data_IF_337880189870
#
_entry.id   IF_337880189870
#
_cell.length_a   1.000
_cell.length_b   1.000
_cell.length_c   1.000
_cell.angle_alpha   90.00
_cell.angle_beta   90.00
_cell.angle_gamma   90.00
#
_symmetry.space_group_name_H-M   'P 1'
#
loop_
_entity.id
_entity.type
_entity.pdbx_description
1 polymer ?
#
# COMPACT_ATOMS: atom_id res chain seq x y z
N UNK A 1 -29.70 -17.12 13.30
CA UNK A 1 -29.09 -18.34 14.55
C UNK A 1 -30.20 -18.54 15.22
N UNK A 2 -29.60 -20.22 15.23
CA UNK A 2 -30.49 -20.85 16.00
C UNK A 2 -30.09 -20.87 17.66
N UNK A 3 -30.95 -20.57 18.59
CA UNK A 3 -31.08 -20.74 19.67
C UNK A 3 -30.31 -21.70 20.70
N UNK A 4 -29.26 -22.00 19.87
CA UNK A 4 -27.33 -22.51 20.69
C UNK A 4 -26.18 -22.17 20.12
N UNK A 5 -26.32 -21.15 19.37
CA UNK A 5 -25.05 -20.52 18.90
C UNK A 5 -24.93 -19.31 19.74
N UNK A 6 -23.24 -19.42 19.92
CA UNK A 6 -22.83 -18.30 20.86
C UNK A 6 -21.82 -17.90 20.30
N UNK A 7 -21.90 -16.60 19.98
CA UNK A 7 -20.63 -15.61 19.83
C UNK A 7 -19.47 -15.21 20.58
N UNK A 8 -18.49 -15.58 20.50
CA UNK A 8 -17.62 -15.22 21.64
C UNK A 8 -16.43 -14.68 21.17
N UNK A 9 -15.59 -13.58 21.92
CA UNK A 9 -14.61 -13.10 21.89
C UNK A 9 -12.92 -14.28 21.69
N UNK A 10 -12.38 -14.64 20.49
CA UNK A 10 -11.29 -15.18 20.32
C UNK A 10 -10.28 -14.81 20.68
N UNK A 11 -9.83 -13.73 21.32
CA UNK A 11 -8.70 -12.25 21.41
C UNK A 11 -8.47 -12.52 23.28
N UNK A 12 -9.26 -13.37 24.17
CA UNK A 12 -9.51 -12.96 25.18
C UNK A 12 -9.50 -14.20 26.12
N UNK A 13 -8.53 -14.26 27.04
CA UNK A 13 -9.03 -15.71 28.33
C UNK A 13 -10.04 -15.86 28.91
N UNK A 14 -11.30 -14.82 28.42
CA UNK A 14 -12.65 -15.02 29.02
C UNK A 14 -13.56 -15.33 28.11
N UNK A 15 -13.73 -16.61 28.23
CA UNK A 15 -14.74 -17.09 27.01
C UNK A 15 -16.08 -16.60 27.14
N UNK A 16 -16.65 -15.67 28.22
CA UNK A 16 -17.94 -15.19 28.38
C UNK A 16 -17.81 -13.51 27.80
N UNK A 17 -16.89 -13.40 27.47
CA UNK A 17 -16.63 -12.04 26.43
C UNK A 17 -17.27 -12.35 25.17
N UNK A 18 -18.44 -11.33 25.14
CA UNK A 18 -19.25 -11.49 23.35
C UNK A 18 -18.49 -10.62 22.42
N UNK A 19 -18.41 -11.28 21.34
CA UNK A 19 -17.65 -10.55 20.12
C UNK A 19 -18.24 -9.10 20.14
N UNK A 20 -17.48 -7.83 19.65
CA UNK A 20 -18.58 -6.71 19.60
C UNK A 20 -19.37 -6.45 18.21
N UNK A 21 -19.85 -7.92 17.69
CA UNK A 21 -20.16 -7.89 16.23
C UNK A 21 -21.86 -7.62 16.60
N UNK A 22 -22.27 -6.35 16.73
CA UNK A 22 -23.36 -5.61 16.93
C UNK A 22 -24.64 -5.54 15.95
N UNK A 23 -23.88 -4.77 14.53
CA UNK A 23 -24.66 -4.11 13.54
C UNK A 23 -24.32 -4.86 11.72
N UNK A 24 -25.67 -5.44 11.03
CA UNK A 24 -25.57 -5.35 9.70
C UNK A 24 -24.89 -4.51 9.20
N UNK A 25 -25.30 -2.84 9.57
CA UNK A 25 -24.28 -2.00 9.00
C UNK A 25 -22.84 -1.34 8.43
N UNK A 26 -22.29 -1.90 9.96
CA UNK A 26 -20.91 -1.65 10.25
C UNK A 26 -20.20 -2.99 9.44
N UNK A 27 -20.74 -4.29 8.90
CA UNK A 27 -20.40 -5.37 8.37
C UNK A 27 -20.18 -4.79 6.83
N UNK A 28 -21.47 -3.91 6.16
CA UNK A 28 -21.42 -3.40 4.93
C UNK A 28 -20.24 -2.30 4.47
N UNK A 29 -20.53 -1.50 6.11
CA UNK A 29 -18.95 -0.48 5.70
C UNK A 29 -17.94 -1.12 5.44
N UNK A 30 -17.48 -1.82 6.45
CA UNK A 30 -16.36 -2.66 6.22
C UNK A 30 -15.72 -3.55 5.14
N UNK A 31 -17.31 -4.10 4.40
CA UNK A 31 -16.53 -5.26 3.11
C UNK A 31 -16.79 -4.17 2.20
N UNK A 32 -16.94 -3.11 2.33
CA UNK A 32 -17.34 -1.87 0.94
C UNK A 32 -15.37 -1.49 0.75
N UNK A 33 -14.99 -1.35 2.09
CA UNK A 33 -13.70 -0.41 2.83
C UNK A 33 -12.37 -2.07 2.10
N UNK A 34 -12.86 -3.27 2.36
CA UNK A 34 -12.23 -4.42 2.13
C UNK A 34 -12.20 -4.60 0.71
N UNK A 35 -13.62 -4.66 -0.10
CA UNK A 35 -13.25 -3.72 -1.12
C UNK A 35 -12.44 -3.30 -1.88
N UNK A 36 -12.33 -2.03 -2.01
CA UNK A 36 -11.59 -0.85 -2.38
C UNK A 36 -9.99 -1.53 -2.18
N UNK A 37 -9.64 -1.92 -0.86
CA UNK A 37 -8.16 -2.11 -0.68
C UNK A 37 -8.08 -3.42 -1.41
N UNK A 38 -8.83 -4.40 -1.59
CA UNK A 38 -8.74 -5.69 -2.30
C UNK A 38 -8.22 -5.92 -3.25
N UNK A 39 -9.01 -4.92 -3.99
CA UNK A 39 -9.23 -5.34 -5.36
C UNK A 39 -8.08 -4.61 -6.44
N UNK A 40 -6.72 -4.14 -5.61
CA UNK A 40 -5.74 -3.11 -5.48
C UNK A 40 -6.45 -2.38 -6.35
N UNK A 41 -7.64 -1.55 -6.49
CA UNK A 41 -8.53 -0.54 -7.14
C UNK A 41 -7.26 0.91 -6.99
N UNK A 42 -6.72 1.27 -5.60
CA UNK A 42 -5.85 2.09 -5.45
C UNK A 42 -4.46 2.09 -6.36
N UNK A 43 -3.88 0.74 -6.22
CA UNK A 43 -2.87 0.75 -7.14
C UNK A 43 -3.07 0.87 -8.70
N UNK A 44 -4.37 0.06 -9.48
CA UNK A 44 -4.54 0.14 -10.47
C UNK A 44 -4.99 1.63 -11.07
N UNK A 45 -5.16 2.58 -10.17
CA UNK A 45 -5.72 3.90 -10.16
C UNK A 45 -4.08 4.77 -10.60
N UNK A 46 -2.98 4.06 -9.45
CA UNK A 46 -1.92 4.69 -8.68
C UNK A 46 -0.58 4.31 -10.05
N UNK A 47 -0.82 3.05 -10.87
CA UNK A 47 -0.38 2.29 -12.24
C UNK A 47 -0.65 3.65 -13.52
N UNK A 48 -2.09 3.33 -13.61
CA UNK A 48 -2.58 4.38 -14.45
C UNK A 48 -1.98 5.98 -14.12
N UNK A 49 -2.17 6.31 -13.49
CA UNK A 49 -1.46 7.93 -13.29
C UNK A 49 0.30 7.81 -13.32
N UNK A 50 0.73 6.66 -13.36
CA UNK A 50 2.10 6.94 -14.34
C UNK A 50 2.11 6.79 -15.36
N UNK A 51 1.34 6.17 -15.96
CA UNK A 51 0.93 6.64 -17.48
C UNK A 51 0.72 7.76 -18.11
N UNK A 52 -0.47 8.36 -17.51
CA UNK A 52 -1.26 9.44 -17.82
C UNK A 52 -0.31 10.73 -17.60
N UNK A 53 -0.07 10.71 -16.15
CA UNK A 53 0.79 11.74 -16.07
C UNK A 53 2.15 12.49 -17.19
N UNK A 54 3.07 11.40 -17.98
CA UNK A 54 4.58 11.82 -18.42
C UNK A 54 3.51 12.19 -19.74
N UNK A 55 2.29 11.07 -20.28
CA UNK A 55 1.80 12.00 -21.15
C UNK A 55 1.28 13.43 -21.40
N UNK A 56 0.98 13.78 -20.09
CA UNK A 56 -0.01 15.12 -20.23
C UNK A 56 1.21 16.10 -19.69
N UNK A 57 2.46 15.99 -19.17
CA UNK A 57 3.43 16.48 -18.98
C UNK A 57 3.87 16.31 -20.97
N UNK A 58 4.17 16.06 -21.72
CA UNK A 58 4.68 15.83 -22.98
C UNK A 58 3.52 16.86 -23.73
N UNK A 59 2.46 16.52 -23.64
CA UNK A 59 1.24 17.68 -24.37
C UNK A 59 1.01 18.66 -24.25
N UNK A 60 1.31 18.94 -22.89
CA UNK A 60 1.10 20.79 -22.35
C UNK A 60 2.91 20.87 -22.18
N UNK A 61 3.68 20.70 -22.09
CA UNK A 61 5.09 20.89 -21.98
C UNK A 61 5.98 21.80 -22.87
N UNK A 62 4.83 22.49 -23.06
CA UNK A 62 5.89 23.58 -24.59
C UNK A 62 6.34 24.45 -23.92
N UNK A 63 7.40 25.22 -23.63
CA UNK A 63 8.39 26.00 -22.92
C UNK A 63 8.32 25.46 -21.81
N UNK A 64 9.76 24.81 -21.78
CA UNK A 64 9.97 24.05 -20.30
C UNK A 64 10.46 25.19 -19.14
N UNK A 65 9.37 24.96 -18.55
CA UNK A 65 9.79 26.30 -16.93
C UNK A 65 10.27 25.43 -16.00
N UNK A 66 11.55 25.33 -15.01
CA UNK A 66 12.33 24.22 -14.34
C UNK A 66 11.23 24.01 -13.47
N UNK A 67 10.06 24.46 -13.05
CA UNK A 67 9.30 24.34 -12.03
C UNK A 67 8.26 22.98 -11.94
N UNK A 68 7.90 23.46 -13.31
CA UNK A 68 7.54 21.78 -14.28
C UNK A 68 7.82 20.81 -13.94
N UNK A 69 9.13 20.94 -14.75
CA UNK A 69 10.24 19.55 -14.54
C UNK A 69 10.20 19.31 -12.70
N UNK A 70 10.55 20.02 -11.95
CA UNK A 70 10.78 19.69 -10.27
C UNK A 70 8.97 18.90 -9.93
N UNK A 71 7.90 20.23 -9.94
CA UNK A 71 6.97 19.04 -9.98
C UNK A 71 6.40 17.85 -10.51
N UNK A 72 6.53 17.72 -11.99
CA UNK A 72 6.74 15.93 -12.44
C UNK A 72 7.67 15.54 -11.76
N UNK A 73 8.93 15.71 -11.32
CA UNK A 73 9.86 14.65 -10.50
C UNK A 73 9.09 14.57 -8.87
N UNK A 74 8.46 15.61 -8.38
CA UNK A 74 8.02 15.37 -6.72
C UNK A 74 7.02 14.02 -6.92
N UNK A 75 6.26 14.85 -8.16
CA UNK A 75 4.68 14.29 -7.90
C UNK A 75 4.53 12.47 -8.45
N UNK A 76 5.84 11.69 -9.10
CA UNK A 76 6.00 11.01 -9.97
C UNK A 76 6.40 10.36 -8.55
N UNK A 77 7.60 10.42 -7.99
CA UNK A 77 8.13 9.81 -7.03
C UNK A 77 6.93 9.84 -5.68
N UNK A 78 6.15 10.75 -5.46
CA UNK A 78 5.37 10.48 -4.47
C UNK A 78 4.34 9.20 -4.91
N UNK A 79 3.91 9.32 -6.27
CA UNK A 79 3.05 8.25 -6.98
C UNK A 79 4.20 6.80 -6.43
N UNK A 80 5.38 6.75 -6.59
CA UNK A 80 5.74 5.63 -6.40
C UNK A 80 6.21 5.17 -5.11
N UNK A 81 6.16 5.98 -4.31
CA UNK A 81 6.72 5.70 -2.87
C UNK A 81 4.88 5.28 -2.14
N UNK A 82 3.94 5.90 -2.95
CA UNK A 82 2.69 5.68 -2.38
C UNK A 82 2.29 3.50 -2.61
N UNK A 83 2.61 3.83 -4.31
CA UNK A 83 2.74 2.07 -4.36
C UNK A 83 4.02 1.14 -3.58
N UNK A 84 5.27 1.71 -3.17
CA UNK A 84 5.76 1.21 -2.56
C UNK A 84 5.44 0.33 -1.34
N UNK A 85 4.87 1.74 -0.49
CA UNK A 85 4.20 1.57 1.11
C UNK A 85 3.25 0.51 0.84
N UNK A 86 2.15 0.56 0.12
CA UNK A 86 0.84 -0.38 -0.18
C UNK A 86 1.37 -1.40 -0.56
N UNK A 87 1.98 -1.68 -1.55
CA UNK A 87 2.61 -3.27 -2.28
C UNK A 87 3.51 -3.56 -0.72
N UNK A 88 4.29 -3.05 -0.01
CA UNK A 88 5.17 -3.29 1.21
C UNK A 88 4.42 -3.55 2.69
N UNK A 89 3.17 -3.27 2.53
CA UNK A 89 2.23 -3.17 3.96
C UNK A 89 1.44 -4.45 3.45
N UNK A 90 1.27 -4.88 2.29
CA UNK A 90 0.35 -6.32 2.09
C UNK A 90 1.49 -7.67 2.19
N UNK A 91 2.72 -7.33 1.79
CA UNK A 91 4.00 -8.49 1.99
C UNK A 91 3.88 -8.28 3.26
N UNK A 92 4.37 -7.59 3.90
CA UNK A 92 4.98 -7.69 5.40
C UNK A 92 3.71 -7.60 6.63
N UNK A 93 2.64 -7.54 6.29
CA UNK A 93 1.30 -8.00 6.90
C UNK A 93 1.29 -9.58 6.45
N UNK A 94 1.39 -10.01 5.61
CA UNK A 94 1.35 -11.92 5.02
C UNK A 94 1.98 -12.31 6.14
N UNK A 95 3.75 -11.79 5.63
CA UNK A 95 4.61 -12.08 6.77
C UNK A 95 4.23 -12.66 8.45
N UNK A 96 3.56 -11.32 9.10
CA UNK A 96 3.31 -11.15 10.24
C UNK A 96 2.16 -12.29 10.50
N UNK A 97 1.41 -12.40 9.79
CA UNK A 97 0.13 -13.14 10.09
C UNK A 97 0.43 -14.96 10.05
N UNK A 98 1.35 -15.21 8.93
CA UNK A 98 2.01 -16.31 9.22
C UNK A 98 3.13 -16.66 10.29
N UNK A 99 3.77 -15.67 10.89
CA UNK A 99 4.84 -15.90 12.14
C UNK A 99 4.28 -15.90 13.00
N UNK A 100 3.12 -15.18 13.45
CA UNK A 100 2.31 -14.74 14.61
C UNK A 100 0.58 -15.12 14.25
N UNK A 101 0.85 -16.38 14.28
CA UNK A 101 -0.92 -17.03 13.98
C UNK A 101 -1.31 -17.10 15.43
N UNK A 102 -2.47 -15.59 14.86
CA UNK A 102 -3.08 -15.65 16.48
C UNK A 102 -4.97 -16.11 15.79
N UNK A 103 -5.50 -16.89 16.51
CA UNK A 103 -7.59 -17.08 16.45
C UNK A 103 -7.67 -15.90 15.86
N UNK A 104 -8.84 -15.68 15.42
CA UNK A 104 -9.54 -14.75 14.44
C UNK A 104 -10.22 -14.41 15.85
N UNK A 105 -10.95 -12.86 15.55
CA UNK A 105 -11.29 -11.78 16.63
C UNK A 105 -12.57 -12.73 17.50
N UNK A 106 -13.38 -12.83 16.21
CA UNK A 106 -15.02 -13.97 16.68
C UNK A 106 -14.92 -15.36 16.40
N UNK A 107 -15.48 -16.23 17.25
CA UNK A 107 -15.72 -17.25 17.22
C UNK A 107 -17.14 -18.04 17.47
N UNK A 108 -17.71 -18.58 16.54
CA UNK A 108 -18.85 -18.96 16.38
C UNK A 108 -19.32 -20.34 17.26
N UNK A 109 -19.57 -20.78 18.54
CA UNK A 109 -19.47 -22.02 19.46
C UNK A 109 -21.02 -22.51 18.61
N UNK A 110 -21.00 -23.69 17.89
CA UNK A 110 -22.63 -24.33 18.07
C UNK A 110 -22.57 -25.55 19.15
N UNK A 111 -21.88 -25.69 19.92
CA UNK A 111 -22.17 -26.46 20.96
C UNK A 111 -20.94 -28.00 21.30
N UNK A 112 -20.66 -28.08 19.68
CA UNK A 112 -19.59 -28.91 19.43
C UNK A 112 -18.26 -28.62 19.02
N UNK A 113 -18.32 -27.22 18.07
CA UNK A 113 -16.69 -26.83 17.36
C UNK A 113 -17.22 -25.60 17.75
N UNK A 114 -16.05 -24.89 17.50
CA UNK A 114 -15.28 -23.69 17.48
C UNK A 114 -15.04 -23.05 16.02
N UNK A 115 -16.03 -22.46 15.64
CA UNK A 115 -15.57 -22.15 14.37
C UNK A 115 -15.17 -20.65 14.09
N UNK A 116 -14.44 -19.94 13.23
CA UNK A 116 -14.23 -18.55 12.73
C UNK A 116 -15.74 -18.13 12.45
N UNK A 117 -16.29 -16.90 12.67
CA UNK A 117 -16.98 -16.04 12.87
C UNK A 117 -16.36 -15.48 11.05
N UNK A 118 -15.65 -15.81 10.40
CA UNK A 118 -14.77 -15.13 9.57
C UNK A 118 -13.84 -15.73 9.37
N UNK A 119 -13.36 -16.49 8.22
CA UNK A 119 -12.07 -17.10 8.02
C UNK A 119 -10.71 -16.11 7.43
N UNK A 120 -11.23 -14.98 6.90
CA UNK A 120 -10.14 -14.09 6.45
C UNK A 120 -9.14 -13.30 7.69
N UNK A 121 -9.43 -13.61 8.65
CA UNK A 121 -8.95 -12.04 9.69
C UNK A 121 -7.99 -12.61 10.71
N UNK A 122 -6.31 -12.68 9.97
CA UNK A 122 -5.28 -12.72 11.02
C UNK A 122 -4.86 -11.87 11.26
N UNK A 123 -3.97 -11.66 11.89
CA UNK A 123 -3.44 -10.39 13.22
C UNK A 123 -2.34 -10.58 12.17
N UNK A 124 -1.67 -9.06 11.59
CA UNK A 124 -2.60 -7.67 12.04
C UNK A 124 -3.62 -7.59 10.91
N UNK A 125 -4.77 -6.78 10.89
CA UNK A 125 -5.36 -6.12 9.90
C UNK A 125 -4.73 -5.62 9.30
N UNK A 126 -4.82 -5.89 7.37
CA UNK A 126 -3.81 -5.37 6.24
C UNK A 126 -4.79 -3.89 6.34
N UNK A 127 -5.94 -4.05 6.19
CA UNK A 127 -6.70 -2.92 5.46
C UNK A 127 -6.69 -1.89 6.40
N UNK A 128 -6.72 -2.00 7.78
CA UNK A 128 -6.13 -0.93 9.29
C UNK A 128 -4.77 -0.78 9.09
N UNK A 129 -3.85 -0.86 8.72
CA UNK A 129 -2.19 -0.70 8.33
C UNK A 129 -2.09 -0.14 6.59
N UNK A 130 -3.17 -0.27 6.26
CA UNK A 130 -3.01 0.58 4.76
C UNK A 130 -3.84 2.00 4.80
N UNK A 131 -5.08 1.87 5.66
CA UNK A 131 -5.75 2.73 5.95
C UNK A 131 -5.07 3.86 7.04
N UNK A 132 -3.78 3.21 7.58
CA UNK A 132 -3.14 4.36 8.51
C UNK A 132 -2.33 4.38 7.90
N UNK A 133 -1.73 4.15 6.57
CA UNK A 133 -0.05 5.17 5.82
C UNK A 133 -1.22 5.56 5.20
N UNK A 134 -2.23 5.47 4.14
CA UNK A 134 -2.36 6.52 3.43
C UNK A 134 -3.16 7.70 4.62
N UNK A 135 -3.60 7.93 5.42
CA UNK A 135 -3.95 9.05 6.33
C UNK A 135 -2.70 9.80 6.75
N UNK A 136 -1.18 9.16 6.94
CA UNK A 136 0.18 9.62 7.46
C UNK A 136 0.40 10.07 5.97
N UNK A 137 0.30 9.82 4.71
CA UNK A 137 0.78 10.50 3.42
C UNK A 137 0.04 11.63 3.59
N UNK A 138 -1.23 11.77 3.66
CA UNK A 138 -1.69 12.61 3.38
C UNK A 138 -1.55 13.97 4.79
N UNK A 139 -1.35 13.33 5.98
CA UNK A 139 -1.16 14.18 6.89
C UNK A 139 0.57 14.87 6.77
N UNK A 140 1.21 14.14 6.20
CA UNK A 140 2.55 14.99 5.86
C UNK A 140 2.73 15.78 4.31
N UNK A 141 1.81 15.88 3.94
CA UNK A 141 1.57 16.76 2.54
C UNK A 141 1.59 17.97 2.68
N UNK A 142 2.26 18.46 2.48
CA UNK A 142 2.54 20.35 2.69
C UNK A 142 2.01 21.10 1.72
N UNK A 143 0.57 20.84 1.54
CA UNK A 143 -0.13 21.95 -0.02
C UNK A 143 -0.97 22.82 1.08
N UNK A 144 -1.07 24.27 1.36
CA UNK A 144 -1.90 24.95 1.78
C UNK A 144 -3.67 24.86 0.89
N UNK A 145 -3.99 24.30 1.81
CA UNK A 145 -5.82 24.08 1.27
C UNK A 145 -6.14 22.78 1.53
N UNK A 146 -5.08 21.71 2.05
CA UNK A 146 -4.98 20.51 2.10
C UNK A 146 -5.90 20.08 2.99
N UNK A 147 -6.37 20.98 4.17
CA UNK A 147 -6.86 20.75 5.53
C UNK A 147 -8.30 19.74 5.14
N UNK A 148 -9.03 19.91 4.59
CA UNK A 148 -10.44 19.61 4.36
C UNK A 148 -10.09 18.04 3.94
N UNK A 149 -9.02 17.91 2.98
CA UNK A 149 -8.35 16.13 2.52
C UNK A 149 -8.15 15.53 4.04
N UNK A 150 -7.28 16.10 4.64
CA UNK A 150 -6.74 15.45 5.99
C UNK A 150 -7.83 14.68 6.86
N UNK A 151 -8.58 15.93 7.24
CA UNK A 151 -10.10 15.87 7.93
C UNK A 151 -10.78 14.52 7.26
N UNK A 152 -11.04 14.47 5.75
CA UNK A 152 -11.93 13.56 5.02
C UNK A 152 -11.01 12.17 5.40
N UNK A 153 -9.80 11.92 5.34
CA UNK A 153 -8.89 10.51 5.20
C UNK A 153 -8.47 10.33 7.02
N UNK A 154 -9.12 11.40 7.78
CA UNK A 154 -9.41 11.10 9.08
C UNK A 154 -9.96 9.77 9.30
N UNK A 155 -11.15 10.75 8.86
CA UNK A 155 -12.55 10.26 9.44
C UNK A 155 -13.04 9.47 8.49
N UNK A 156 -12.11 8.86 7.73
CA UNK A 156 -12.05 7.81 6.46
C UNK A 156 -11.10 6.23 7.52
N UNK A 157 -10.54 6.46 7.88
CA UNK A 157 -9.38 5.88 8.68
C UNK A 157 -10.55 5.67 9.87
N UNK A 158 -10.52 6.38 10.51
CA UNK A 158 -11.57 6.39 12.05
C UNK A 158 -12.53 5.42 11.83
N UNK A 159 -13.26 5.27 10.75
CA UNK A 159 -14.60 4.50 10.54
C UNK A 159 -14.65 3.11 9.67
N UNK A 160 -13.05 3.36 9.05
CA UNK A 160 -12.76 1.94 8.96
C UNK A 160 -12.20 0.90 10.07
N UNK A 161 -11.20 1.57 10.97
CA UNK A 161 -11.00 0.97 12.17
C UNK A 161 -12.58 0.76 12.93
N UNK A 162 -13.18 1.44 13.26
CA UNK A 162 -14.78 1.20 14.36
C UNK A 162 -15.40 0.07 13.28
N UNK A 163 -15.48 0.23 12.04
CA UNK A 163 -16.25 -0.51 11.18
C UNK A 163 -15.71 -2.20 11.29
N UNK A 164 -14.13 -1.98 11.31
CA UNK A 164 -13.55 -2.95 11.25
C UNK A 164 -13.60 -3.99 12.73
N UNK A 165 -13.92 -3.31 14.22
CA UNK A 165 -13.82 -3.59 15.31
C UNK A 165 -15.56 -4.42 15.52
N UNK A 166 -16.68 -3.32 14.95
CA UNK A 166 -18.13 -3.52 15.24
C UNK A 166 -18.65 -4.67 13.79
N UNK A 167 -17.72 -4.76 13.25
CA UNK A 167 -18.29 -5.74 12.29
C UNK A 167 -17.52 -7.53 12.51
N UNK A 168 -17.53 -7.01 13.71
CA UNK A 168 -16.34 -8.64 14.44
C UNK A 168 -15.15 -9.51 13.49
N UNK A 169 -14.36 -8.07 12.94
CA UNK A 169 -13.39 -8.17 11.50
C UNK A 169 -12.04 -8.02 12.52
N UNK A 170 -11.77 -7.35 13.18
CA UNK A 170 -10.73 -7.36 14.08
C UNK A 170 -11.21 -7.17 15.62
N UNK A 171 -10.20 -7.55 16.54
CA UNK A 171 -10.24 -6.99 17.81
C UNK A 171 -9.61 -5.77 18.12
N UNK A 172 -9.88 -5.57 19.61
CA UNK A 172 -9.24 -3.93 19.78
C UNK A 172 -8.27 -3.62 19.97
N UNK A 173 -7.65 -4.90 20.30
CA UNK A 173 -6.18 -5.44 20.00
C UNK A 173 -5.37 -5.40 19.26
N UNK A 174 -5.72 -5.88 18.07
CA UNK A 174 -5.66 -6.29 16.49
C UNK A 174 -5.49 -5.31 15.69
N UNK A 175 -6.69 -4.11 16.01
CA UNK A 175 -6.72 -2.75 15.73
C UNK A 175 -5.58 -1.94 15.98
N UNK A 176 -5.50 -1.83 17.49
CA UNK A 176 -4.23 -0.85 18.01
C UNK A 176 -2.94 -1.18 17.30
N UNK A 177 -2.38 -2.54 17.33
CA UNK A 177 -1.16 -3.74 17.16
C UNK A 177 -1.34 -2.81 15.35
N UNK A 178 -2.14 -2.81 14.41
CA UNK A 178 -2.26 -2.79 12.84
C UNK A 178 -2.15 -1.49 13.46
N UNK A 179 -2.84 -0.33 13.85
CA UNK A 179 -2.05 1.35 13.83
C UNK A 179 -1.09 1.53 13.87
N UNK A 180 -0.31 0.60 15.25
CA UNK A 180 0.88 1.24 15.56
C UNK A 180 2.31 0.44 14.46
N UNK A 181 2.22 -0.80 14.00
CA UNK A 181 2.77 -1.34 12.74
C UNK A 181 2.51 -0.16 11.95
N UNK A 182 1.29 0.18 11.47
CA UNK A 182 1.34 1.29 10.21
C UNK A 182 2.26 2.48 10.04
N UNK A 183 2.20 3.29 11.66
CA UNK A 183 2.55 4.39 12.11
C UNK A 183 4.22 3.45 11.76
N UNK A 184 4.57 2.67 12.62
CA UNK A 184 6.09 2.46 12.69
C UNK A 184 6.60 2.13 11.31
N UNK A 185 5.96 1.36 9.91
CA UNK A 185 6.33 0.99 8.68
C UNK A 185 7.03 2.85 8.13
N UNK A 186 5.69 3.51 8.57
CA UNK A 186 5.82 5.08 7.65
C UNK A 186 6.97 6.07 8.71
N UNK A 187 7.35 5.76 9.93
CA UNK A 187 8.03 6.75 10.26
C UNK A 187 9.46 6.07 10.05
N UNK A 188 9.79 4.78 10.09
CA UNK A 188 11.38 4.00 10.14
C UNK A 188 11.57 4.32 8.29
N UNK A 189 10.25 4.13 7.40
CA UNK A 189 10.79 4.16 5.84
C UNK A 189 11.56 5.91 5.52
N UNK A 190 10.53 6.76 6.67
CA UNK A 190 11.24 8.20 6.45
C UNK A 190 12.15 8.31 7.29
N UNK A 191 13.05 7.85 7.91
CA UNK A 191 14.19 8.31 8.86
C UNK A 191 15.67 7.62 8.07
N UNK A 192 14.93 6.71 6.89
CA UNK A 192 15.98 5.84 6.26
C UNK A 192 16.30 6.52 4.85
N UNK A 193 17.67 6.48 4.82
CA UNK A 193 17.55 7.08 3.25
C UNK A 193 17.13 6.17 2.24
N UNK A 194 16.84 6.56 1.26
CA UNK A 194 16.38 6.55 0.02
C UNK A 194 17.00 4.54 -0.68
N UNK A 195 18.41 4.80 -0.12
CA UNK A 195 19.02 3.08 -0.68
C UNK A 195 18.27 1.93 -0.06
N UNK A 196 17.25 2.45 1.10
CA UNK A 196 17.20 1.04 1.88
C UNK A 196 15.93 0.56 1.14
N UNK A 197 14.99 1.45 0.47
CA UNK A 197 13.94 0.60 -0.13
C UNK A 197 14.40 -0.49 -0.88
N UNK A 198 15.24 -0.49 -1.71
CA UNK A 198 15.49 -1.66 -2.70
C UNK A 198 16.53 -2.85 -1.52
N UNK A 199 17.24 -2.47 -0.29
CA UNK A 199 17.48 -3.43 0.28
C UNK A 199 16.16 -4.18 1.47
N UNK A 200 15.36 -3.56 1.56
CA UNK A 200 14.32 -4.27 2.38
C UNK A 200 13.65 -4.73 1.68
N UNK A 201 13.30 -4.18 0.54
CA UNK A 201 12.84 -5.41 -0.72
C UNK A 201 13.88 -6.92 -0.71
N UNK A 202 14.77 -6.85 -1.41
CA UNK A 202 15.79 -7.96 -1.00
C UNK A 202 15.48 -8.70 -0.35
N UNK A 203 15.43 -8.49 1.16
CA UNK A 203 15.23 -9.53 2.33
C UNK A 203 13.86 -9.18 2.58
N UNK A 204 12.62 -8.77 2.49
CA UNK A 204 11.17 -9.77 2.29
C UNK A 204 11.17 -10.71 0.96
N UNK A 205 11.35 -10.37 0.10
CA UNK A 205 11.51 -11.31 -1.39
C UNK A 205 12.03 -12.69 -0.91
N UNK A 206 13.60 -12.57 -0.24
CA UNK A 206 13.80 -13.66 -0.08
C UNK A 206 13.41 -14.40 1.23
N UNK A 207 12.42 -13.94 2.19
CA UNK A 207 11.89 -14.08 3.06
C UNK A 207 10.22 -15.22 2.56
N UNK A 208 9.50 -14.25 1.93
CA UNK A 208 8.54 -14.96 0.80
C UNK A 208 8.88 -16.02 0.40
N UNK A 209 9.82 -16.52 -0.58
CA UNK A 209 10.11 -17.16 -0.99
C UNK A 209 10.61 -18.08 -0.03
N UNK A 210 11.32 -18.03 0.80
CA UNK A 210 11.47 -19.13 1.69
C UNK A 210 10.54 -19.91 2.43
N UNK A 211 9.72 -19.13 3.00
CA UNK A 211 8.60 -19.40 3.83
C UNK A 211 7.68 -19.73 2.99
N UNK A 212 6.88 -19.00 1.86
CA UNK A 212 5.75 -19.92 0.94
C UNK A 212 6.01 -20.30 0.12
N UNK A 213 7.14 -20.52 -0.46
CA UNK A 213 7.91 -21.55 -1.65
C UNK A 213 7.42 -22.67 -1.36
N UNK A 214 8.07 -23.26 -0.51
CA UNK A 214 7.49 -24.76 0.11
C UNK A 214 5.66 -25.13 0.12
N UNK A 215 5.53 -23.97 0.77
CA UNK A 215 3.77 -24.11 1.18
C UNK A 215 3.22 -24.53 -0.03
N UNK A 216 3.19 -23.19 -1.22
CA UNK A 216 2.77 -23.20 -2.55
C UNK A 216 2.71 -24.94 -3.26
N UNK A 217 3.84 -25.36 -2.95
CA UNK A 217 4.79 -27.01 -3.67
C UNK A 217 3.07 -27.72 -2.33
N UNK A 218 3.53 -27.64 -1.26
CA UNK A 218 2.66 -29.03 -0.58
C UNK A 218 0.79 -28.79 -0.49
N UNK A 219 0.48 -28.23 -1.12
CA UNK A 219 -0.45 -27.94 -1.50
C UNK A 219 -1.87 -27.98 -0.19
N UNK A 220 -1.15 -26.98 1.12
CA UNK A 220 -2.05 -26.76 2.17
C UNK A 220 -2.89 -25.83 2.10
N UNK A 221 -4.56 -26.17 1.33
CA UNK A 221 -5.73 -24.98 0.66
C UNK A 221 -5.47 -23.66 1.96
N UNK A 222 -5.34 -23.84 2.98
CA UNK A 222 -5.65 -22.65 3.60
C UNK A 222 -3.92 -22.03 4.15
N UNK A 223 -3.14 -22.12 4.09
CA UNK A 223 -1.75 -21.80 3.81
C UNK A 223 -1.94 -21.23 2.01
N UNK A 224 -2.28 -21.89 1.08
CA UNK A 224 -2.20 -21.34 -0.25
C UNK A 224 -2.90 -20.32 -0.06
N UNK A 225 -4.40 -19.49 0.40
CA UNK A 225 -4.43 -18.48 0.24
C UNK A 225 -3.62 -17.10 0.64
N UNK A 226 -3.12 -17.36 1.58
CA UNK A 226 -2.04 -16.13 2.56
C UNK A 226 -0.68 -16.58 1.66
N UNK A 227 -0.16 -17.37 1.20
CA UNK A 227 1.21 -17.69 -0.21
C UNK A 227 0.29 -16.77 -1.33
N UNK A 228 -0.52 -16.98 -1.80
CA UNK A 228 -1.24 -17.13 -2.87
C UNK A 228 -1.56 -15.20 -2.89
N UNK A 229 -1.68 -14.34 -1.90
CA UNK A 229 -1.99 -13.19 -1.58
C UNK A 229 -0.40 -12.45 -1.53
N UNK A 230 0.60 -13.13 -0.75
CA UNK A 230 1.84 -12.74 -0.56
C UNK A 230 2.49 -12.81 -1.71
N UNK A 231 2.55 -13.60 -2.63
CA UNK A 231 3.33 -13.73 -4.20
C UNK A 231 3.27 -12.21 -5.23
N UNK A 232 1.79 -12.36 -4.71
CA UNK A 232 0.93 -11.37 -5.98
C UNK A 232 1.30 -9.57 -5.48
N UNK A 233 1.26 -9.53 -3.81
CA UNK A 233 1.56 -8.41 -3.60
C UNK A 233 3.52 -8.28 -3.66
N UNK A 234 3.83 -9.48 -3.54
CA UNK A 234 5.61 -9.06 -4.11
C UNK A 234 5.86 -8.77 -5.42
N UNK A 235 5.10 -9.51 -5.97
CA UNK A 235 5.09 -9.20 -7.47
C UNK A 235 5.71 -7.61 -7.79
N UNK A 236 4.14 -7.43 -7.43
CA UNK A 236 3.38 -6.24 -7.91
C UNK A 236 4.68 -5.27 -6.69
N UNK A 237 5.25 -5.28 -5.41
CA UNK A 237 6.40 -4.57 -4.64
C UNK A 237 7.77 -5.14 -5.80
N UNK A 238 7.93 -5.60 -6.54
CA UNK A 238 8.92 -6.15 -7.69
C UNK A 238 9.32 -4.89 -8.79
N UNK A 239 7.63 -4.43 -9.16
CA UNK A 239 7.41 -3.93 -10.18
C UNK A 239 7.90 -2.26 -9.25
N UNK A 240 7.12 -2.10 -8.87
CA UNK A 240 7.55 -1.14 -8.09
C UNK A 240 8.61 -0.41 -7.37
N UNK A 241 9.42 -1.53 -7.20
CA UNK A 241 11.10 -1.01 -6.61
C UNK A 241 11.71 -0.83 -8.31
N UNK A 242 11.59 -1.54 -8.95
CA UNK A 242 12.27 -1.34 -10.28
C UNK A 242 12.05 -0.08 -11.21
N UNK A 243 10.78 0.46 -10.77
CA UNK A 243 10.28 1.72 -11.56
C UNK A 243 10.60 2.87 -10.44
N UNK A 244 11.15 2.29 -8.90
CA UNK A 244 11.48 3.33 -8.31
C UNK A 244 13.03 3.73 -8.91
N UNK A 245 13.86 2.24 -8.64
CA UNK A 245 15.36 2.80 -8.91
C UNK A 245 15.25 3.40 -10.68
N UNK A 246 14.64 2.99 -11.53
CA UNK A 246 14.62 3.56 -12.70
C UNK A 246 14.16 4.91 -13.01
N UNK A 247 13.62 5.65 -11.97
CA UNK A 247 12.81 6.77 -11.82
C UNK A 247 13.64 7.74 -10.91
N UNK A 248 14.99 7.30 -10.08
CA UNK A 248 15.99 7.66 -9.13
C UNK A 248 17.39 7.71 -10.07
N UNK A 249 17.33 6.99 -11.11
CA UNK A 249 18.57 7.10 -11.30
C UNK A 249 18.37 7.87 -12.91
N UNK A 250 16.78 8.36 -13.06
CA UNK A 250 16.55 9.52 -14.19
C UNK A 250 16.72 10.71 -13.76
N UNK A 251 16.82 11.11 -12.53
CA UNK A 251 16.98 12.54 -11.77
C UNK A 251 18.50 12.35 -11.63
N UNK A 252 18.81 13.84 -12.22
CA UNK A 252 20.15 14.40 -12.36
C UNK A 252 20.24 14.83 -10.58
N UNK A 253 21.21 14.19 -9.96
CA UNK A 253 21.64 14.50 -8.41
C UNK A 253 21.06 13.82 -7.23
N UNK A 254 20.37 12.45 -7.55
CA UNK A 254 18.98 11.72 -6.93
C UNK A 254 20.51 11.68 -5.34
N UNK A 255 20.05 11.86 -4.45
CA UNK A 255 20.92 11.81 -3.47
C UNK A 255 20.68 10.55 -2.48
N UNK A 256 21.12 9.57 -3.18
CA UNK A 256 20.61 7.77 -2.48
C UNK A 256 20.84 7.54 -0.87
N UNK A 257 21.81 8.51 -0.34
CA UNK A 257 22.54 8.02 1.08
C UNK A 257 21.92 9.69 1.83
N UNK A 258 21.26 10.17 1.58
CA UNK A 258 20.59 11.58 2.14
C UNK A 258 18.72 11.64 2.80
N UNK A 259 18.45 11.33 4.21
CA UNK A 259 17.43 11.62 4.31
C UNK A 259 16.55 12.89 3.67
N UNK A 260 16.42 12.74 2.25
CA UNK A 260 16.12 14.30 1.53
C UNK A 260 14.57 13.08 0.45
N UNK A 261 13.70 12.91 0.92
CA UNK A 261 12.72 12.11 0.31
C UNK A 261 11.96 13.10 -0.54
N UNK A 262 12.13 14.62 -0.50
CA UNK A 262 10.99 15.39 -0.42
C UNK A 262 12.36 16.82 -0.87
N UNK A 263 12.58 17.56 0.20
CA UNK A 263 13.45 18.69 -0.48
C UNK A 263 14.57 18.61 -0.73
N UNK A 264 15.48 17.50 -0.85
CA UNK A 264 17.03 17.24 -0.84
C UNK A 264 17.10 17.48 -2.36
N UNK A 265 16.59 17.38 -3.18
CA UNK A 265 16.49 17.76 -4.57
C UNK A 265 16.92 19.26 -5.00
N UNK A 266 16.41 20.33 -4.56
CA UNK A 266 17.23 21.53 -4.92
C UNK A 266 16.98 22.52 -4.34
N UNK A 267 17.66 22.69 -3.13
CA UNK A 267 17.78 23.66 -1.92
C UNK A 267 18.51 24.89 -3.14
N UNK A 268 18.16 25.25 -3.80
CA UNK A 268 18.64 26.69 -4.76
C UNK A 268 18.45 27.72 -3.31
N UNK A 269 19.38 28.11 -2.44
CA UNK A 269 19.29 29.45 -1.49
C UNK A 269 17.83 29.61 -1.12
N UNK A 270 17.64 29.21 -0.27
CA UNK A 270 16.45 29.57 0.49
C UNK A 270 17.23 31.40 0.81
N UNK A 271 17.60 31.92 -0.09
CA UNK A 271 17.77 33.45 0.21
C UNK A 271 15.86 33.81 -0.35
N UNK A 272 15.26 34.67 0.46
CA UNK A 272 13.70 34.84 0.01
C UNK A 272 13.68 36.39 -0.35
N UNK A 273 14.98 37.02 -1.15
CA UNK A 273 15.05 38.27 -1.70
C UNK A 273 15.31 38.45 -2.96
N UNK A 274 15.78 37.48 -4.00
CA UNK A 274 16.04 37.29 -5.45
C UNK A 274 15.00 36.98 -5.95
N UNK A 275 14.94 37.93 -6.57
CA UNK A 275 13.80 37.57 -8.30
C UNK A 275 14.35 36.43 -8.77
N UNK A 276 13.47 35.35 -8.90
CA UNK A 276 13.29 33.90 -9.67
C UNK A 276 13.93 34.74 -11.00
N UNK A 277 14.60 35.15 -11.50
CA UNK A 277 14.53 34.98 -13.38
C UNK A 277 14.29 33.67 -13.53
N UNK A 278 12.64 33.42 -14.57
CA UNK A 278 13.01 31.57 -15.25
C UNK A 278 13.74 31.80 -16.09
N UNK A 279 14.78 31.21 -15.92
CA UNK A 279 15.83 31.01 -16.36
C UNK A 279 14.84 29.87 -17.90
N UNK A 280 14.56 30.30 -18.81
CA UNK A 280 14.30 29.21 -19.79
C UNK A 280 15.47 28.04 -20.09
N UNK A 281 15.02 26.85 -19.94
CA UNK A 281 15.81 26.17 -20.31
C UNK A 281 16.60 25.85 -21.49
N UNK A 282 17.92 25.71 -21.34
CA UNK A 282 18.16 25.51 -22.46
C UNK A 282 17.63 24.61 -23.77
N UNK A 283 18.05 24.31 -25.27
CA UNK A 283 17.08 24.02 -25.67
C UNK A 283 17.88 22.01 -25.94
N UNK A 284 19.21 22.06 -25.24
CA UNK A 284 19.39 21.03 -24.65
C UNK A 284 18.82 20.17 -23.67
N UNK A 285 18.59 20.74 -23.10
CA UNK A 285 17.85 20.40 -21.71
C UNK A 285 16.31 20.13 -21.85
N UNK A 286 15.62 20.67 -23.05
CA UNK A 286 14.24 20.22 -23.23
C UNK A 286 14.08 19.16 -24.16
N UNK A 287 15.27 18.70 -24.74
CA UNK A 287 15.16 17.40 -25.07
C UNK A 287 15.66 16.23 -24.63
N UNK A 288 16.36 16.37 -23.08
CA UNK A 288 16.69 15.87 -22.25
C UNK A 288 15.24 15.26 -21.24
N UNK A 289 14.27 15.91 -20.85
CA UNK A 289 13.28 15.59 -20.58
C UNK A 289 12.29 15.55 -21.12
N UNK A 290 12.03 15.62 -22.67
CA UNK A 290 11.38 14.78 -23.70
C UNK A 290 11.57 13.66 -23.96
N UNK A 291 13.09 13.06 -23.82
CA UNK A 291 13.32 11.93 -23.73
C UNK A 291 13.16 10.84 -22.57
N UNK A 292 12.97 11.47 -21.51
CA UNK A 292 13.04 11.20 -19.76
C UNK A 292 11.42 10.85 -19.98
N UNK A 293 10.60 11.37 -19.95
CA UNK A 293 8.81 11.35 -20.56
C UNK A 293 8.66 9.86 -21.42
N UNK A 294 9.14 9.85 -22.41
CA UNK A 294 9.20 8.87 -23.68
C UNK A 294 9.64 7.57 -22.56
N UNK A 295 10.96 7.74 -22.19
CA UNK A 295 11.55 6.41 -21.69
C UNK A 295 10.06 6.08 -20.09
N UNK A 296 9.73 7.26 -19.70
CA UNK A 296 8.86 6.96 -18.28
C UNK A 296 7.81 6.37 -18.66
N UNK A 297 7.18 6.79 -20.23
CA UNK A 297 5.60 6.56 -20.30
C UNK A 297 5.76 5.16 -20.73
N UNK A 298 7.58 4.10 -21.56
CA UNK A 298 7.65 3.05 -22.03
C UNK A 298 7.70 1.96 -20.75
N UNK A 299 8.36 2.52 -19.70
CA UNK A 299 8.40 1.55 -18.65
C UNK A 299 7.13 2.04 -17.32
N UNK A 300 6.58 2.67 -17.46
CA UNK A 300 4.36 2.99 -16.90
C UNK A 300 3.93 1.75 -17.57
N UNK A 301 3.77 1.83 -19.11
CA UNK A 301 3.43 0.56 -19.70
C UNK A 301 3.57 -0.52 -19.42
N UNK A 302 5.00 -0.57 -19.75
CA UNK A 302 5.38 -2.31 -19.60
C UNK A 302 5.51 -2.86 -18.30
N UNK A 303 5.30 -1.70 -17.13
CA UNK A 303 4.89 -2.31 -16.09
C UNK A 303 3.25 -2.97 -15.52
N UNK A 304 2.95 -1.93 -16.25
CA UNK A 304 1.23 -1.92 -16.17
C UNK A 304 0.84 -3.19 -17.01
N UNK A 305 1.48 -3.38 -17.80
CA UNK A 305 0.98 -4.85 -18.73
C UNK A 305 1.36 -6.24 -18.02
N UNK A 306 2.97 -5.95 -17.43
CA UNK A 306 3.46 -6.79 -16.50
C UNK A 306 2.52 -7.01 -15.38
N UNK A 307 2.05 -6.46 -14.62
CA UNK A 307 1.01 -6.51 -13.42
C UNK A 307 -0.47 -7.35 -14.28
N UNK A 308 -0.57 -6.90 -15.08
CA UNK A 308 -2.44 -7.08 -15.85
C UNK A 308 -1.60 -9.20 -16.43
N UNK A 309 -0.23 -9.00 -17.13
CA UNK A 309 -0.58 -10.35 -17.18
C UNK A 309 -0.21 -11.66 -16.35
N UNK A 310 0.28 -10.92 -14.86
CA UNK A 310 0.44 -11.71 -13.70
C UNK A 310 -0.49 -11.91 -12.99
N UNK A 311 -1.60 -11.12 -13.12
CA UNK A 311 -2.71 -11.27 -12.29
C UNK A 311 -3.63 -11.96 -13.63
N UNK A 312 -3.97 -11.89 -14.48
CA UNK A 312 -4.54 -12.94 -14.84
C UNK A 312 -4.13 -14.27 -15.04
N UNK A 313 -2.82 -14.48 -15.02
CA UNK A 313 -2.64 -15.84 -14.78
C UNK A 313 -2.39 -16.51 -13.25
N UNK A 314 -2.41 -15.70 -12.37
CA UNK A 314 -2.53 -15.54 -11.08
C UNK A 314 -4.21 -16.06 -10.88
N UNK A 315 -5.16 -15.58 -11.13
CA UNK A 315 -6.94 -15.99 -11.18
C UNK A 315 -7.15 -17.09 -11.88
N UNK A 316 -6.73 -17.27 -12.78
CA UNK A 316 -6.65 -18.46 -13.76
C UNK A 316 -5.84 -19.49 -13.58
N UNK A 317 -5.04 -19.68 -12.75
CA UNK A 317 -4.03 -20.96 -12.79
C UNK A 317 -4.54 -21.26 -11.16
N UNK A 318 -5.00 -20.37 -10.29
CA UNK A 318 -5.05 -20.43 -8.68
C UNK A 318 -6.26 -20.37 -8.22
N UNK A 319 -7.34 -20.47 -8.86
CA UNK A 319 -8.79 -20.99 -8.71
C UNK A 319 -8.86 -20.01 -7.63
N UNK A 320 -8.47 -18.73 -7.86
CA UNK A 320 -9.19 -17.73 -6.65
C UNK A 320 -10.32 -16.97 -6.44
N UNK A 321 -11.54 -18.10 -5.85
CA UNK A 321 -13.08 -17.98 -5.99
C UNK A 321 -13.19 -16.96 -5.28
N UNK A 322 -13.52 -15.98 -5.27
CA UNK A 322 -13.56 -14.55 -5.03
C UNK A 322 -15.51 -14.01 -4.06
N UNK A 323 -15.70 -15.41 -4.34
CA UNK A 323 -17.45 -15.45 -3.95
C UNK A 323 -17.65 -16.54 -3.11
N UNK A 324 -17.55 -17.16 -2.13
CA UNK A 324 -18.02 -18.30 -1.52
C UNK A 324 -18.30 -18.21 -0.11
N UNK A 325 -18.63 -17.09 0.74
CA UNK A 325 -18.78 -16.84 1.99
C UNK A 325 -19.88 -15.37 2.70
#
# INVERSE_FOLDING_TARGET
MSNNQRLTNGIGDDWFNKCCESYTVFKAFYASFKMIFHFDSLNWIAIELLIIMPIFFRLYGFGIQQNLTRFYNKSRLQILNFLFFFSFITVFSILLQYLMPRSPACLIWDGNDLNPSRPDNGSPSVIIMLTTILFLMFLRADFKGWILVIIFAGFFFIMTTISSILSGSSSIFQALLSVCFGCWVFYVFNFLPPVFVPIVYLLISIAVVTIFGPEVVRYNKAASYLAKSGIRSTFLLTVTVILYILNAKSIDGFKWFQIQWYDGLLTSSKDDSVAIIPTVLRVTDEDRFGRKLNKDIIYSVIAFVAVLIFNSIFVHFLDYRFYQD
#
